data_IF_579406011724
#
_entry.id   IF_579406011724
#
_cell.length_a   1.000
_cell.length_b   1.000
_cell.length_c   1.000
_cell.angle_alpha   90.00
_cell.angle_beta   90.00
_cell.angle_gamma   90.00
#
_symmetry.space_group_name_H-M   'P 1'
#
loop_
_entity.id
_entity.type
_entity.pdbx_description
1 polymer ?
#
# COMPACT_ATOMS: atom_id res chain seq x y z
N UNK A 1 -48.16 -36.10 20.78
CA UNK A 1 -46.97 -35.60 21.76
C UNK A 1 -46.44 -34.45 21.03
N UNK A 2 -46.96 -33.02 21.90
CA UNK A 2 -45.94 -32.33 20.84
C UNK A 2 -44.92 -31.71 20.83
N UNK A 3 -44.60 -31.57 19.36
CA UNK A 3 -43.19 -31.37 19.11
C UNK A 3 -43.03 -29.64 20.17
N UNK A 4 -42.40 -29.28 20.50
CA UNK A 4 -41.68 -28.28 21.08
C UNK A 4 -40.99 -27.01 19.84
N UNK A 5 -42.11 -26.38 19.45
CA UNK A 5 -41.10 -25.07 18.71
C UNK A 5 -40.66 -24.86 19.66
N UNK A 6 -38.76 -24.69 19.27
CA UNK A 6 -38.00 -24.12 19.27
C UNK A 6 -38.10 -22.19 18.81
N UNK A 7 -37.58 -21.57 19.83
CA UNK A 7 -37.51 -20.15 19.31
C UNK A 7 -37.17 -20.03 17.91
N UNK A 8 -37.42 -18.89 17.23
CA UNK A 8 -37.29 -18.17 16.01
C UNK A 8 -36.23 -17.71 16.73
N UNK A 9 -35.08 -17.73 16.60
CA UNK A 9 -33.73 -16.58 16.84
C UNK A 9 -33.97 -15.51 15.11
N UNK A 10 -34.30 -14.88 15.33
CA UNK A 10 -34.10 -13.43 14.12
C UNK A 10 -32.80 -13.56 14.30
N UNK A 11 -32.41 -14.23 12.89
CA UNK A 11 -30.74 -13.94 12.93
C UNK A 11 -31.32 -12.81 11.41
N UNK A 12 -30.83 -11.98 11.87
CA UNK A 12 -30.93 -10.69 10.55
C UNK A 12 -30.05 -10.82 9.78
N UNK A 13 -29.88 -11.34 8.67
CA UNK A 13 -28.59 -11.59 8.10
C UNK A 13 -28.83 -10.70 6.82
N UNK A 14 -28.20 -9.62 7.40
CA UNK A 14 -27.80 -8.50 6.20
C UNK A 14 -28.02 -8.89 4.85
N UNK A 15 -28.36 -7.88 3.82
CA UNK A 15 -29.29 -7.88 2.56
C UNK A 15 -27.94 -7.63 1.97
N UNK A 16 -26.34 -7.98 1.85
CA UNK A 16 -25.33 -7.32 1.60
C UNK A 16 -24.77 -7.59 0.11
N UNK A 17 -24.45 -7.10 -0.69
CA UNK A 17 -23.83 -7.56 -2.55
C UNK A 17 -22.05 -7.24 -1.90
N UNK A 18 -21.07 -8.04 -2.17
CA UNK A 18 -20.97 -9.21 -1.54
C UNK A 18 -19.70 -8.82 -0.13
N UNK A 19 -20.30 -8.35 1.45
CA UNK A 19 -19.36 -7.96 2.32
C UNK A 19 -18.23 -9.11 2.43
N UNK A 20 -18.54 -10.48 1.79
CA UNK A 20 -17.92 -11.73 2.01
C UNK A 20 -16.65 -11.50 0.89
N UNK A 21 -16.90 -11.24 0.09
CA UNK A 21 -15.92 -10.84 -0.90
C UNK A 21 -15.05 -9.48 -0.71
N UNK A 22 -15.13 -8.86 0.10
CA UNK A 22 -14.53 -7.56 0.47
C UNK A 22 -13.54 -8.22 1.94
N UNK A 23 -14.41 -9.08 2.81
CA UNK A 23 -13.84 -9.93 3.19
C UNK A 23 -12.48 -10.72 2.95
N UNK A 24 -12.98 -11.21 2.21
CA UNK A 24 -11.87 -12.15 0.97
C UNK A 24 -10.76 -11.13 0.21
N UNK A 25 -11.21 -9.91 0.06
CA UNK A 25 -10.13 -9.07 -0.40
C UNK A 25 -9.17 -8.62 0.97
N UNK A 26 -9.75 -8.21 2.19
CA UNK A 26 -9.00 -7.91 2.74
C UNK A 26 -7.79 -8.66 3.55
N UNK A 27 -8.09 -9.76 3.66
CA UNK A 27 -7.56 -10.94 4.01
C UNK A 27 -6.34 -11.51 2.78
N UNK A 28 -6.62 -11.50 2.07
CA UNK A 28 -5.65 -11.62 0.31
C UNK A 28 -4.42 -10.19 0.92
N UNK A 29 -5.12 -9.21 1.09
CA UNK A 29 -4.46 -7.53 0.88
C UNK A 29 -3.36 -7.91 1.97
N UNK A 30 -3.90 -8.27 3.72
CA UNK A 30 -3.08 -8.59 5.11
C UNK A 30 -2.27 -9.75 4.45
N UNK A 31 -2.39 -10.73 4.21
CA UNK A 31 -1.28 -12.04 3.59
C UNK A 31 -0.56 -10.90 2.53
N UNK A 32 -0.69 -10.55 1.06
CA UNK A 32 0.26 -9.87 0.37
C UNK A 32 1.61 -8.75 1.44
N UNK A 33 1.02 -7.95 2.33
CA UNK A 33 1.39 -7.39 3.08
C UNK A 33 2.49 -8.48 3.95
N UNK A 34 2.43 -9.43 4.80
CA UNK A 34 2.75 -10.04 5.64
C UNK A 34 3.71 -10.38 4.24
N UNK A 35 3.60 -11.38 3.30
CA UNK A 35 4.54 -11.46 2.23
C UNK A 35 5.93 -10.49 1.86
N UNK A 36 5.64 -9.19 1.96
CA UNK A 36 6.09 -8.35 1.73
C UNK A 36 7.54 -8.00 2.85
N UNK A 37 6.84 -7.89 3.81
CA UNK A 37 7.51 -7.76 5.43
C UNK A 37 8.63 -8.60 5.75
N UNK A 38 8.04 -9.90 5.14
CA UNK A 38 8.89 -11.39 5.01
C UNK A 38 10.10 -10.92 4.27
N UNK A 39 9.64 -10.82 3.24
CA UNK A 39 10.61 -10.53 2.10
C UNK A 39 11.51 -9.36 2.35
N UNK A 40 11.43 -8.81 3.46
CA UNK A 40 11.93 -7.48 3.27
C UNK A 40 12.88 -7.67 4.70
N UNK A 41 12.35 -8.15 5.91
CA UNK A 41 13.04 -8.77 6.77
C UNK A 41 14.48 -9.84 6.55
N UNK A 42 14.31 -10.25 5.54
CA UNK A 42 15.04 -11.33 4.77
C UNK A 42 16.24 -10.39 4.21
N UNK A 43 16.24 -9.51 3.48
CA UNK A 43 16.59 -8.74 2.70
C UNK A 43 17.93 -7.90 3.81
N UNK A 44 17.04 -7.28 4.72
CA UNK A 44 17.67 -6.96 5.62
C UNK A 44 19.01 -7.55 6.23
N UNK A 45 18.61 -8.99 6.48
CA UNK A 45 19.26 -9.92 7.01
C UNK A 45 20.51 -10.40 6.13
N UNK A 46 20.65 -10.11 4.97
CA UNK A 46 21.25 -10.28 4.18
C UNK A 46 22.46 -9.00 4.15
N UNK A 47 21.65 -7.76 3.46
CA UNK A 47 22.34 -6.94 3.95
C UNK A 47 22.66 -6.94 4.80
N UNK A 48 22.82 -6.89 6.27
CA UNK A 48 23.58 -6.83 7.68
C UNK A 48 24.80 -7.93 7.68
N UNK A 49 24.62 -8.80 6.70
CA UNK A 49 25.52 -9.57 6.54
C UNK A 49 26.97 -8.92 5.45
N UNK A 50 26.98 -8.26 4.76
CA UNK A 50 27.34 -8.25 3.32
C UNK A 50 28.33 -7.49 4.20
N UNK A 51 28.75 -6.50 5.12
CA UNK A 51 29.71 -5.69 5.38
C UNK A 51 30.18 -6.97 5.97
N UNK A 52 30.33 -7.52 7.12
CA UNK A 52 31.09 -8.87 7.82
C UNK A 52 31.79 -9.63 6.56
N UNK A 53 31.35 -9.75 5.28
CA UNK A 53 31.67 -10.85 4.50
C UNK A 53 33.22 -9.91 3.39
N UNK A 54 32.55 -8.78 3.35
CA UNK A 54 33.28 -8.00 2.86
C UNK A 54 34.55 -7.89 3.52
N UNK A 55 34.43 -7.48 4.60
CA UNK A 55 35.28 -7.54 5.75
C UNK A 55 36.04 -8.58 6.13
N UNK A 56 35.92 -10.07 5.99
CA UNK A 56 36.58 -11.17 6.18
C UNK A 56 36.94 -10.91 5.02
N UNK A 57 36.35 -10.77 3.44
CA UNK A 57 37.46 -10.95 2.19
C UNK A 57 38.84 -10.15 2.17
N UNK A 58 38.57 -8.52 2.67
CA UNK A 58 39.93 -7.99 2.94
C UNK A 58 41.07 -8.20 4.39
N UNK A 59 40.76 -8.92 5.07
CA UNK A 59 41.56 -9.45 6.16
C UNK A 59 42.32 -10.94 5.71
N UNK A 60 41.35 -11.73 4.83
CA UNK A 60 41.97 -12.80 4.48
C UNK A 60 42.89 -12.23 3.21
N UNK A 61 42.57 -11.35 2.50
CA UNK A 61 43.55 -10.84 1.48
C UNK A 61 44.70 -10.59 1.98
N UNK A 62 44.82 -9.53 3.26
CA UNK A 62 45.79 -8.65 3.76
C UNK A 62 46.49 -10.03 4.65
N UNK A 63 45.79 -11.37 4.96
CA UNK A 63 46.63 -12.38 5.89
C UNK A 63 47.45 -13.15 4.62
N UNK A 64 47.21 -12.94 3.42
CA UNK A 64 47.46 -13.64 1.93
C UNK A 64 48.79 -12.96 1.26
N UNK A 65 48.78 -11.30 1.53
CA UNK A 65 49.68 -10.63 0.75
C UNK A 65 50.93 -10.54 2.72
N UNK A 66 50.43 -11.13 3.60
CA UNK A 66 51.66 -11.32 4.48
C UNK A 66 52.00 -12.64 4.55
N UNK A 67 51.54 -13.82 3.94
CA UNK A 67 51.75 -15.29 3.89
C UNK A 67 53.42 -15.34 3.14
N UNK A 68 53.85 -16.36 4.19
CA UNK A 68 55.61 -16.45 3.22
C UNK A 68 55.49 -17.95 3.32
N UNK A 69 56.73 -18.58 2.40
CA UNK A 69 57.09 -20.24 2.74
C UNK A 69 57.09 -20.32 4.22
N UNK A 70 57.71 -21.23 4.33
CA UNK A 70 58.14 -21.97 6.10
C UNK A 70 59.81 -21.11 5.73
N UNK A 71 60.19 -20.60 6.85
CA UNK A 71 61.81 -20.18 7.16
C UNK A 71 62.42 -21.16 7.18
N UNK A 72 63.64 -21.44 6.30
CA UNK A 72 64.87 -22.84 7.04
C UNK A 72 65.17 -23.02 8.47
N UNK A 73 64.87 -22.02 9.70
CA UNK A 73 64.49 -22.82 10.84
C UNK A 73 63.46 -23.47 11.19
N UNK A 74 62.13 -23.24 10.39
CA UNK A 74 60.92 -23.97 10.80
C UNK A 74 61.22 -25.55 9.71
N UNK A 75 61.45 -25.44 9.04
CA UNK A 75 61.64 -26.36 8.17
C UNK A 75 62.72 -27.29 8.81
N UNK A 76 64.07 -26.90 9.24
CA UNK A 76 64.80 -28.07 9.83
C UNK A 76 64.15 -28.43 11.24
N UNK A 77 63.17 -27.51 11.84
CA UNK A 77 62.75 -27.96 13.05
C UNK A 77 61.78 -29.03 12.86
N UNK A 78 60.89 -28.86 11.48
CA UNK A 78 59.97 -30.15 11.37
C UNK A 78 60.90 -31.00 11.05
N UNK A 79 61.99 -31.18 10.13
CA UNK A 79 62.63 -32.49 9.75
C UNK A 79 63.52 -33.13 10.71
N UNK A 80 63.20 -32.45 11.84
CA UNK A 80 64.02 -33.34 13.51
C UNK A 80 62.90 -33.76 13.96
N UNK A 81 61.51 -33.39 13.78
CA UNK A 81 60.37 -33.92 14.31
C UNK A 81 60.10 -34.95 13.53
N UNK A 82 60.50 -35.19 11.84
CA UNK A 82 60.34 -36.27 10.88
C UNK A 82 58.95 -36.26 10.47
N UNK A 83 58.74 -34.75 10.68
CA UNK A 83 57.49 -34.55 9.78
C UNK A 83 58.06 -34.10 8.19
N UNK A 84 57.32 -34.48 7.27
CA UNK A 84 57.07 -34.06 5.53
C UNK A 84 56.48 -32.59 5.72
N UNK A 85 57.01 -31.37 5.27
CA UNK A 85 56.25 -30.34 5.39
C UNK A 85 56.11 -29.85 4.00
N UNK A 86 54.80 -29.06 3.47
CA UNK A 86 55.17 -28.84 2.08
C UNK A 86 55.14 -27.15 2.58
N UNK A 87 56.94 -26.84 2.11
CA UNK A 87 57.20 -25.25 2.37
C UNK A 87 56.44 -24.34 1.62
N UNK A 88 55.59 -24.45 0.98
CA UNK A 88 54.06 -24.03 0.43
C UNK A 88 52.56 -23.52 1.07
N UNK A 89 53.07 -24.72 2.11
CA UNK A 89 51.34 -24.81 2.77
C UNK A 89 50.83 -23.76 3.26
N UNK A 90 51.46 -22.51 3.99
CA UNK A 90 50.96 -21.05 4.58
C UNK A 90 50.23 -20.38 3.57
N UNK A 91 50.89 -20.37 1.69
CA UNK A 91 50.71 -19.73 1.42
C UNK A 91 49.14 -20.55 0.17
N UNK A 92 49.08 -21.75 0.33
CA UNK A 92 48.24 -22.93 -0.25
C UNK A 92 47.04 -22.19 0.46
N UNK A 93 47.35 -22.35 1.95
CA UNK A 93 45.90 -21.90 2.79
C UNK A 93 45.38 -20.49 2.76
N UNK A 94 46.37 -19.75 3.11
CA UNK A 94 45.77 -18.31 2.81
C UNK A 94 45.05 -17.95 1.56
N UNK A 95 45.70 -18.71 0.48
CA UNK A 95 44.85 -18.54 -1.34
C UNK A 95 43.48 -19.31 -1.02
N UNK A 96 43.44 -20.52 -0.16
CA UNK A 96 41.99 -21.24 -0.34
C UNK A 96 41.01 -20.34 0.33
N UNK A 97 41.75 -19.68 1.66
CA UNK A 97 40.72 -18.90 2.76
C UNK A 97 40.30 -17.43 2.11
N UNK A 98 40.90 -16.96 1.07
CA UNK A 98 40.75 -15.83 0.19
C UNK A 98 39.49 -16.11 -0.85
N UNK A 99 39.43 -17.16 -1.57
CA UNK A 99 38.67 -17.69 -2.67
C UNK A 99 37.19 -18.50 -1.62
N UNK A 100 37.49 -19.09 -0.64
CA UNK A 100 36.10 -19.11 0.19
C UNK A 100 35.58 -17.96 0.63
N UNK A 101 36.04 -16.66 1.06
CA UNK A 101 35.52 -15.96 1.55
C UNK A 101 35.14 -14.94 -0.01
N UNK A 102 35.50 -15.01 -1.16
CA UNK A 102 35.00 -14.02 -2.22
C UNK A 102 33.75 -15.25 -2.45
N UNK A 103 33.68 -16.36 -2.51
CA UNK A 103 32.56 -17.31 -2.33
C UNK A 103 31.39 -16.82 -1.55
N UNK A 104 31.74 -16.42 -0.30
CA UNK A 104 30.55 -16.55 0.65
C UNK A 104 30.24 -15.39 -0.34
N UNK A 105 30.96 -13.84 -0.07
CA UNK A 105 30.39 -13.05 -0.34
C UNK A 105 29.66 -12.70 -1.72
N UNK A 106 30.26 -13.49 -2.51
CA UNK A 106 29.08 -13.71 -4.24
C UNK A 106 28.36 -14.25 -3.87
N UNK A 107 27.69 -15.62 -3.26
CA UNK A 107 26.45 -16.19 -2.71
C UNK A 107 25.57 -15.13 -1.44
N UNK A 108 26.26 -14.50 -0.94
CA UNK A 108 25.39 -13.57 -0.39
C UNK A 108 24.71 -12.20 -1.32
N UNK A 109 25.52 -11.52 -2.13
CA UNK A 109 25.49 -10.80 -3.21
C UNK A 109 23.75 -11.75 -4.63
N UNK A 110 24.27 -12.97 -4.71
CA UNK A 110 23.17 -13.30 -5.40
C UNK A 110 21.55 -13.78 -4.67
N UNK A 111 22.32 -13.96 -3.04
CA UNK A 111 20.81 -13.82 -1.92
C UNK A 111 20.22 -13.27 -2.44
N UNK A 112 20.76 -11.58 -2.11
CA UNK A 112 19.94 -9.86 -2.03
C UNK A 112 19.82 -10.03 -3.25
N UNK A 113 20.45 -10.07 -4.23
CA UNK A 113 20.11 -10.10 -5.89
C UNK A 113 18.04 -10.80 -5.97
N UNK A 114 18.15 -12.20 -5.28
CA UNK A 114 16.99 -13.00 -5.99
C UNK A 114 15.53 -12.92 -4.29
N UNK A 115 16.62 -11.71 -3.51
CA UNK A 115 15.68 -10.89 -2.31
C UNK A 115 15.09 -10.02 -2.81
N UNK A 116 15.89 -8.79 -3.34
CA UNK A 116 15.34 -7.81 -4.13
C UNK A 116 14.16 -8.05 -5.29
N UNK A 117 14.08 -9.14 -5.67
CA UNK A 117 13.44 -9.43 -7.25
C UNK A 117 11.92 -10.36 -6.29
N UNK A 118 11.77 -10.53 -5.31
CA UNK A 118 11.07 -11.14 -4.65
C UNK A 118 10.26 -10.07 -4.13
N UNK A 119 11.15 -9.09 -3.21
CA UNK A 119 10.55 -7.92 -2.57
C UNK A 119 9.66 -7.02 -3.45
N UNK A 120 9.93 -6.95 -4.74
CA UNK A 120 9.65 -6.12 -5.51
C UNK A 120 8.44 -7.17 -6.07
N UNK A 121 8.49 -7.90 -6.40
CA UNK A 121 7.15 -9.16 -6.64
C UNK A 121 6.08 -8.72 -5.71
N UNK A 122 6.83 -8.90 -4.22
CA UNK A 122 5.71 -8.72 -2.98
C UNK A 122 5.05 -7.50 -2.79
N UNK A 123 5.62 -6.37 -3.77
CA UNK A 123 4.86 -5.28 -3.38
C UNK A 123 4.49 -4.61 -4.37
N UNK A 124 4.31 -5.16 -5.61
CA UNK A 124 3.67 -5.46 -6.64
C UNK A 124 1.99 -6.06 -6.40
N UNK A 125 2.46 -7.37 -5.94
CA UNK A 125 1.20 -8.10 -4.95
C UNK A 125 0.69 -7.15 -4.15
N UNK A 126 1.15 -6.55 -3.28
CA UNK A 126 0.09 -5.27 -2.04
C UNK A 126 -0.45 -4.50 -3.32
N UNK A 127 -0.02 -3.97 -4.26
CA UNK A 127 -0.40 -2.86 -4.94
C UNK A 127 -1.74 -3.56 -5.34
N UNK A 128 -1.59 -4.94 -6.52
CA UNK A 128 -2.63 -5.11 -6.78
C UNK A 128 -4.04 -5.77 -5.54
N UNK A 129 -3.48 -5.88 -4.49
CA UNK A 129 -4.65 -6.28 -3.26
C UNK A 129 -5.09 -5.45 -3.21
N UNK A 130 -4.83 -4.08 -2.76
CA UNK A 130 -5.05 -3.11 -2.53
C UNK A 130 -6.26 -2.50 -3.27
N UNK A 131 -5.85 -2.32 -4.61
CA UNK A 131 -6.89 -1.88 -5.49
C UNK A 131 -8.00 -3.36 -5.97
N UNK A 132 -7.99 -4.13 -5.50
CA UNK A 132 -9.31 -5.20 -5.37
C UNK A 132 -9.92 -4.86 -4.41
N UNK A 133 -9.39 -4.40 -3.22
CA UNK A 133 -10.07 -4.21 -1.91
C UNK A 133 -10.88 -2.46 -1.97
N UNK A 134 -10.41 -1.74 -2.63
CA UNK A 134 -11.05 0.08 -3.58
C UNK A 134 -11.90 -0.82 -4.31
N UNK A 135 -12.12 -1.91 -5.32
CA UNK A 135 -13.21 -1.99 -5.92
C UNK A 135 -13.76 -2.88 -5.39
N UNK A 136 -13.61 -3.73 -4.15
CA UNK A 136 -15.03 -4.34 -3.61
C UNK A 136 -15.48 -3.77 -2.92
N UNK A 137 -14.78 -2.40 -2.14
CA UNK A 137 -15.82 -1.79 -1.19
C UNK A 137 -16.60 -0.64 -1.94
N UNK A 138 -16.23 -0.48 -3.42
CA UNK A 138 -16.94 0.40 -4.10
C UNK A 138 -17.68 -0.08 -4.63
N UNK A 139 -18.02 -1.33 -4.90
CA UNK A 139 -19.42 -2.32 -4.77
C UNK A 139 -20.28 -2.61 -4.03
N UNK A 140 -19.69 -2.77 -2.83
CA UNK A 140 -19.91 -2.95 -1.57
C UNK A 140 -21.10 -1.40 -1.13
N UNK A 141 -20.17 -0.14 -1.39
CA UNK A 141 -20.71 1.20 -1.10
C UNK A 141 -22.20 1.49 -2.38
N UNK A 142 -21.73 0.71 -3.53
CA UNK A 142 -22.78 1.26 -4.43
C UNK A 142 -24.09 0.80 -4.33
N UNK A 143 -24.29 -0.60 -3.48
CA UNK A 143 -25.40 -1.06 -3.04
C UNK A 143 -26.00 -1.04 -1.84
N UNK A 144 -25.33 -0.10 -1.44
CA UNK A 144 -25.71 0.51 0.15
C UNK A 144 -25.74 2.25 -0.34
N UNK A 145 -25.33 2.65 -1.41
CA UNK A 145 -26.22 4.14 -1.92
C UNK A 145 -27.02 4.29 -2.65
N UNK A 146 -28.40 3.15 -2.66
CA UNK A 146 -29.54 3.56 -3.33
C UNK A 146 -30.76 4.50 -3.04
N UNK A 147 -30.02 4.61 -1.75
CA UNK A 147 -30.90 5.69 -0.68
C UNK A 147 -30.44 7.06 -0.99
N UNK A 148 -29.48 7.24 -0.94
CA UNK A 148 -28.30 8.17 -1.14
C UNK A 148 -28.09 9.09 -2.60
N UNK A 149 -28.25 8.45 -3.48
CA UNK A 149 -28.85 8.74 -4.88
C UNK A 149 -29.85 9.34 -5.11
N UNK A 150 -31.13 8.46 -4.42
CA UNK A 150 -32.14 8.72 -4.76
C UNK A 150 -32.47 10.37 -4.11
N UNK A 151 -32.21 10.57 -2.70
CA UNK A 151 -32.23 11.97 -2.09
C UNK A 151 -30.81 13.13 -2.93
N UNK A 152 -30.20 12.71 -3.30
CA UNK A 152 -29.33 13.61 -4.16
C UNK A 152 -30.13 13.98 -6.04
N UNK A 153 -31.07 12.66 -6.22
CA UNK A 153 -31.55 13.09 -7.21
C UNK A 153 -32.79 14.43 -7.00
N UNK A 154 -33.19 14.71 -5.85
CA UNK A 154 -33.90 16.06 -5.79
C UNK A 154 -33.00 17.05 -5.66
N UNK A 155 -31.94 17.21 -4.87
CA UNK A 155 -30.92 18.36 -5.02
C UNK A 155 -30.11 18.59 -6.79
N UNK A 156 -30.16 17.33 -7.05
CA UNK A 156 -29.50 17.82 -8.69
C UNK A 156 -30.62 18.39 -9.68
N UNK A 157 -31.57 17.61 -9.86
CA UNK A 157 -33.09 18.52 -10.19
C UNK A 157 -33.38 19.57 -9.62
N UNK A 158 -33.29 20.12 -8.41
CA UNK A 158 -33.41 21.36 -8.17
C UNK A 158 -32.37 22.34 -8.50
N UNK A 159 -31.08 21.63 -8.46
CA UNK A 159 -29.61 22.50 -9.61
C UNK A 159 -29.90 22.41 -10.90
N UNK A 160 -30.36 21.68 -11.72
CA UNK A 160 -30.70 21.98 -12.82
C UNK A 160 -32.37 22.80 -13.29
N UNK A 161 -32.89 22.93 -11.96
CA UNK A 161 -34.40 23.65 -12.30
C UNK A 161 -33.94 25.29 -12.20
N UNK A 162 -32.40 25.59 -11.29
CA UNK A 162 -31.97 26.54 -10.99
C UNK A 162 -31.25 26.99 -12.20
N UNK A 163 -30.48 26.10 -12.67
CA UNK A 163 -30.15 26.32 -14.14
C UNK A 163 -30.84 26.66 -14.73
N UNK A 164 -31.82 26.06 -15.13
CA UNK A 164 -32.90 26.54 -16.33
C UNK A 164 -33.75 28.04 -16.22
N UNK A 165 -34.17 28.43 -14.66
CA UNK A 165 -34.62 29.39 -14.46
C UNK A 165 -33.63 30.53 -14.73
N UNK A 166 -32.49 30.49 -14.28
CA UNK A 166 -31.20 31.02 -14.62
C UNK A 166 -30.81 31.27 -16.18
N UNK A 167 -31.05 30.33 -16.90
CA UNK A 167 -31.12 30.38 -18.62
C UNK A 167 -32.33 31.76 -19.01
N UNK A 168 -33.10 31.08 -18.50
CA UNK A 168 -34.39 31.93 -19.41
C UNK A 168 -34.66 32.99 -18.27
N UNK A 169 -34.03 33.57 -17.15
CA UNK A 169 -34.15 35.22 -16.62
C UNK A 169 -32.45 35.01 -17.84
N UNK A 170 -31.50 35.12 -17.98
CA UNK A 170 -30.55 35.10 -19.26
C UNK A 170 -31.42 35.57 -20.37
N UNK A 171 -32.34 34.78 -20.83
CA UNK A 171 -32.92 34.64 -22.19
C UNK A 171 -33.68 35.57 -22.12
N UNK A 172 -34.25 35.74 -21.46
CA UNK A 172 -35.15 37.10 -21.12
C UNK A 172 -34.99 38.80 -20.73
N UNK A 173 -33.64 38.38 -20.41
CA UNK A 173 -32.97 39.91 -19.83
C UNK A 173 -31.79 40.04 -21.50
N UNK A 174 -31.19 39.16 -22.32
CA UNK A 174 -30.83 39.58 -23.26
C UNK A 174 -31.56 39.94 -24.61
N UNK A 175 -32.72 40.92 -24.32
CA UNK A 175 -33.04 41.62 -25.26
C UNK A 175 -32.12 42.74 -25.52
N UNK A 176 -31.28 43.43 -26.70
CA UNK A 176 -30.48 44.48 -26.89
C UNK A 176 -30.23 45.72 -25.94
N UNK A 177 -31.62 45.89 -25.11
CA UNK A 177 -31.75 47.28 -24.36
C UNK A 177 -31.06 47.08 -22.73
N UNK A 178 -29.99 46.11 -22.58
CA UNK A 178 -29.34 45.78 -21.03
C UNK A 178 -28.45 47.16 -20.90
N UNK A 179 -29.15 47.80 -19.64
CA UNK A 179 -28.39 49.28 -19.54
C UNK A 179 -27.28 48.84 -18.82
N UNK A 180 -26.55 50.05 -18.07
CA UNK A 180 -24.98 48.99 -17.00
C UNK A 180 -25.43 48.67 -16.25
N UNK A 181 -26.87 49.14 -15.48
CA UNK A 181 -26.56 48.38 -14.04
C UNK A 181 -26.85 47.25 -14.58
N UNK A 182 -27.98 47.07 -15.08
CA UNK A 182 -28.35 45.50 -15.24
C UNK A 182 -27.17 44.85 -15.75
N UNK A 183 -26.70 45.09 -16.36
CA UNK A 183 -25.19 44.37 -16.48
C UNK A 183 -24.45 43.51 -15.44
N UNK A 184 -24.48 45.23 -14.35
CA UNK A 184 -23.41 44.70 -13.42
C UNK A 184 -24.32 43.90 -12.26
N UNK A 185 -25.88 43.88 -12.15
CA UNK A 185 -26.56 43.05 -11.56
C UNK A 185 -26.67 41.83 -11.90
N UNK A 186 -26.46 40.91 -13.32
CA UNK A 186 -26.06 40.32 -13.63
C UNK A 186 -24.77 39.55 -13.23
N UNK A 187 -23.52 40.21 -13.53
CA UNK A 187 -22.44 40.34 -12.92
C UNK A 187 -22.23 39.23 -11.56
N UNK A 188 -22.94 40.25 -10.67
CA UNK A 188 -23.04 40.23 -9.24
C UNK A 188 -24.11 38.76 -9.23
N UNK A 189 -24.93 38.18 -9.71
CA UNK A 189 -25.76 37.15 -9.63
C UNK A 189 -24.78 36.13 -10.05
N UNK A 190 -23.90 36.27 -11.38
CA UNK A 190 -23.34 35.32 -11.50
C UNK A 190 -22.05 34.85 -11.00
N UNK A 191 -21.53 35.73 -10.16
CA UNK A 191 -20.19 35.94 -9.22
C UNK A 191 -20.92 34.95 -8.28
N UNK A 192 -21.99 35.80 -7.43
CA UNK A 192 -22.48 35.10 -6.31
C UNK A 192 -23.08 33.58 -6.79
N UNK A 193 -24.12 33.26 -7.61
CA UNK A 193 -24.19 31.74 -7.96
C UNK A 193 -22.63 31.06 -8.04
N UNK A 194 -21.76 31.69 -8.62
CA UNK A 194 -20.17 31.02 -8.20
C UNK A 194 -19.81 30.77 -6.94
N UNK A 195 -19.82 32.22 -5.99
CA UNK A 195 -19.32 31.57 -5.33
C UNK A 195 -19.82 31.19 -4.24
N UNK A 196 -21.06 30.91 -4.49
CA UNK A 196 -22.44 29.39 -3.78
C UNK A 196 -22.13 28.70 -3.64
N UNK A 197 -21.69 28.14 -5.06
CA UNK A 197 -21.62 27.08 -5.75
C UNK A 197 -19.84 26.18 -5.37
N UNK A 198 -19.12 27.38 -5.09
CA UNK A 198 -17.54 27.22 -4.58
C UNK A 198 -17.34 26.88 -3.18
N UNK A 199 -18.00 27.77 -2.49
CA UNK A 199 -17.66 27.72 -0.97
C UNK A 199 -18.88 26.88 -0.64
N UNK A 200 -19.80 26.61 -1.22
CA UNK A 200 -20.55 25.29 -0.85
C UNK A 200 -19.41 23.78 -1.15
N UNK A 201 -18.90 23.82 -2.24
CA UNK A 201 -18.35 22.84 -2.22
C UNK A 201 -16.71 22.69 -1.35
N UNK A 202 -16.63 23.88 -1.23
CA UNK A 202 -15.01 23.38 -0.32
C UNK A 202 -15.40 24.26 1.22
N UNK A 203 -16.30 24.59 1.67
CA UNK A 203 -16.96 25.30 3.22
C UNK A 203 -18.20 24.18 3.27
N UNK A 204 -18.38 23.37 3.26
CA UNK A 204 -19.54 22.52 3.89
C UNK A 204 -18.88 21.95 5.51
N UNK A 205 -19.35 22.53 6.33
CA UNK A 205 -19.04 21.67 7.52
C UNK A 205 -19.96 20.06 7.37
N UNK A 206 -19.01 19.79 7.52
CA UNK A 206 -19.57 17.83 7.48
C UNK A 206 -20.41 17.95 8.03
N UNK A 207 -21.53 17.61 7.67
CA UNK A 207 -22.91 17.40 8.45
C UNK A 207 -22.38 16.27 9.19
N UNK A 208 -22.96 15.75 10.49
CA UNK A 208 -22.78 14.65 11.23
C UNK A 208 -23.12 13.15 10.20
N UNK A 209 -23.64 12.97 9.43
CA UNK A 209 -24.19 12.15 8.27
C UNK A 209 -23.25 12.17 7.48
N UNK A 210 -22.34 13.44 6.70
CA UNK A 210 -21.06 13.15 5.95
C UNK A 210 -20.08 12.81 6.59
N UNK A 211 -20.00 12.58 8.11
CA UNK A 211 -18.91 12.86 8.79
C UNK A 211 -18.94 10.90 9.02
N UNK A 212 -19.93 11.09 9.04
CA UNK A 212 -20.58 9.32 9.17
C UNK A 212 -20.15 8.40 7.99
N UNK A 213 -20.35 8.82 6.40
CA UNK A 213 -20.32 8.52 5.16
C UNK A 213 -18.79 8.23 5.14
N UNK A 214 -17.98 8.94 5.32
CA UNK A 214 -16.73 9.37 5.39
C UNK A 214 -15.93 8.23 6.39
N UNK A 215 -16.33 7.88 7.37
CA UNK A 215 -15.74 7.29 8.64
C UNK A 215 -15.92 5.86 7.80
N UNK A 216 -17.22 5.31 7.46
CA UNK A 216 -17.78 4.37 6.98
C UNK A 216 -16.58 3.94 5.61
N UNK A 217 -17.10 4.77 4.61
CA UNK A 217 -16.22 4.68 3.51
C UNK A 217 -14.42 4.03 4.02
N UNK A 218 -13.86 5.08 4.70
CA UNK A 218 -12.37 4.80 5.73
C UNK A 218 -12.83 2.93 5.79
N UNK A 219 -13.30 2.81 6.67
CA UNK A 219 -13.67 1.39 7.86
C UNK A 219 -13.88 0.22 7.32
N UNK A 220 -14.36 0.75 6.23
CA UNK A 220 -14.92 -0.27 5.53
C UNK A 220 -13.51 -1.19 4.84
N UNK A 221 -12.58 -0.19 4.93
CA UNK A 221 -10.83 -0.48 3.77
C UNK A 221 -10.33 -1.44 4.46
N UNK A 222 -10.68 -2.10 5.71
CA UNK A 222 -9.92 -2.44 7.06
C UNK A 222 -11.00 -3.41 7.42
N UNK A 223 -12.35 -3.01 7.51
CA UNK A 223 -13.55 -3.85 7.99
C UNK A 223 -14.45 -4.04 7.50
N UNK A 224 -14.51 -5.55 6.56
CA UNK A 224 -15.93 -5.77 5.92
C UNK A 224 -17.20 -5.51 6.47
N UNK A 225 -17.53 -5.39 7.93
CA UNK A 225 -18.57 -5.38 8.83
C UNK A 225 -18.66 -3.80 9.58
N UNK A 226 -17.58 -2.80 9.15
CA UNK A 226 -18.11 -1.63 9.38
C UNK A 226 -19.48 -1.01 8.99
N UNK A 227 -20.18 -0.42 10.27
CA UNK A 227 -21.24 -0.26 10.13
C UNK A 227 -21.45 1.09 9.01
N UNK A 228 -22.88 0.53 8.31
CA UNK A 228 -23.11 1.98 7.54
C UNK A 228 -24.11 2.79 8.13
N UNK A 229 -24.04 3.97 7.72
CA UNK A 229 -25.14 5.02 8.47
C UNK A 229 -25.99 4.77 8.40
N UNK A 230 -27.09 5.41 8.24
CA UNK A 230 -28.44 5.29 8.49
C UNK A 230 -28.73 6.75 7.48
N UNK A 231 -29.48 6.90 6.78
CA UNK A 231 -29.92 8.33 6.28
C UNK A 231 -30.86 8.84 7.17
N UNK A 232 -30.69 10.16 7.48
CA UNK A 232 -31.30 10.52 8.30
C UNK A 232 -31.06 10.26 10.16
N UNK A 233 -30.01 9.95 10.58
CA UNK A 233 -29.63 10.02 11.55
C UNK A 233 -28.25 11.07 12.21
#
# INVERSE_FOLDING_TARGET
MTVMALPKVKQEVSRDPSRAALAEQIERRAAARQSRDDALRALNEVEGRQLPASEAVWQAEAALADARPLSGTELIAATLRGESIDTEAPIKEARSRVEESRRARDQLTTARDSLRAALDRASDGVRWADESVREARAAVLQYALPDLIERAKALRAELLGIGRVLNVLRSEHTSPSIGPGERALLSEADDVGRSAFFERSNEVPATAEQLAWEDAMRGLLDDPNCPLPRIGE
#
